data_IF_642809604147
#
_entry.id   IF_642809604147
#
_cell.length_a   1.000
_cell.length_b   1.000
_cell.length_c   1.000
_cell.angle_alpha   90.00
_cell.angle_beta   90.00
_cell.angle_gamma   90.00
#
_symmetry.space_group_name_H-M   'P 1'
#
loop_
_entity.id
_entity.type
_entity.pdbx_description
1 polymer ?
#
# COMPACT_ATOMS: atom_id res chain seq x y z
N UNK A 1 3.45 6.92 -8.84
CA UNK A 1 3.17 7.65 -9.76
C UNK A 1 3.98 7.44 -11.09
N UNK A 2 2.70 7.57 -11.98
CA UNK A 2 2.56 7.20 -13.57
C UNK A 2 4.07 8.22 -14.02
N UNK A 3 5.19 7.53 -15.19
CA UNK A 3 6.31 8.20 -15.59
C UNK A 3 5.61 9.29 -16.61
N UNK A 4 5.94 10.46 -16.34
CA UNK A 4 5.01 11.19 -17.49
C UNK A 4 5.96 11.14 -18.83
N UNK A 5 6.20 10.67 -19.62
CA UNK A 5 6.93 10.22 -20.89
C UNK A 5 5.97 8.85 -20.99
N UNK A 6 5.40 7.85 -20.31
CA UNK A 6 3.98 6.83 -20.79
C UNK A 6 3.14 7.85 -20.98
N UNK A 7 2.59 9.18 -19.88
CA UNK A 7 1.16 9.84 -20.40
C UNK A 7 1.72 10.08 -21.92
N UNK A 8 3.39 11.09 -21.91
CA UNK A 8 3.04 11.79 -23.24
C UNK A 8 3.49 10.92 -24.24
N UNK A 9 4.02 9.84 -24.29
CA UNK A 9 3.98 8.86 -25.60
C UNK A 9 2.26 8.42 -25.92
N UNK A 10 1.39 8.51 -25.12
CA UNK A 10 0.29 7.43 -25.56
C UNK A 10 -0.71 7.91 -24.27
N UNK A 11 -1.54 9.64 -24.75
CA UNK A 11 -2.02 9.80 -23.66
C UNK A 11 -3.74 9.47 -23.79
N UNK A 12 -3.97 8.78 -24.83
CA UNK A 12 -5.11 8.61 -25.32
C UNK A 12 -5.17 6.76 -24.01
N UNK A 13 -4.47 6.19 -24.19
CA UNK A 13 -4.29 5.10 -23.49
C UNK A 13 -4.56 5.27 -22.15
N UNK A 14 -3.56 6.02 -21.61
CA UNK A 14 -3.71 6.50 -20.04
C UNK A 14 -5.49 7.52 -19.63
N UNK A 15 -6.07 7.70 -20.45
CA UNK A 15 -7.40 8.61 -20.64
C UNK A 15 -8.07 7.04 -20.34
N UNK A 16 -7.82 6.47 -21.33
CA UNK A 16 -8.92 5.07 -21.69
C UNK A 16 -8.85 4.04 -20.09
N UNK A 17 -7.87 4.15 -19.52
CA UNK A 17 -6.82 3.18 -18.45
C UNK A 17 -7.93 3.78 -17.52
N UNK A 18 -8.03 5.22 -16.69
CA UNK A 18 -8.75 5.95 -16.23
C UNK A 18 -10.11 5.93 -16.23
N UNK A 19 -10.63 5.88 -17.41
CA UNK A 19 -12.16 5.73 -18.01
C UNK A 19 -12.89 4.28 -16.89
N UNK A 20 -11.84 3.21 -18.05
CA UNK A 20 -11.84 1.84 -16.97
C UNK A 20 -12.17 1.43 -15.53
N UNK A 21 -11.09 2.40 -14.70
CA UNK A 21 -11.41 3.11 -12.82
C UNK A 21 -12.57 3.63 -12.66
N UNK A 22 -13.49 4.07 -13.85
CA UNK A 22 -14.77 4.96 -13.09
C UNK A 22 -13.80 6.61 -12.48
N UNK A 23 -12.96 7.00 -13.35
CA UNK A 23 -11.84 8.00 -13.21
C UNK A 23 -12.01 8.87 -14.57
N UNK A 24 -13.21 9.96 -14.72
CA UNK A 24 -12.26 11.19 -15.75
C UNK A 24 -11.45 11.71 -15.43
N UNK A 25 -10.32 11.54 -15.65
CA UNK A 25 -9.22 12.67 -15.72
C UNK A 25 -8.63 13.13 -17.22
N UNK A 26 -9.47 13.46 -17.92
CA UNK A 26 -9.05 14.04 -19.27
C UNK A 26 -8.44 14.94 -18.75
N UNK A 27 -9.34 16.22 -18.30
CA UNK A 27 -8.95 17.51 -18.19
C UNK A 27 -7.01 17.58 -16.91
N UNK A 28 -6.79 16.90 -16.25
CA UNK A 28 -5.53 16.28 -15.44
C UNK A 28 -4.49 16.33 -16.28
N UNK A 29 -5.37 15.17 -17.23
CA UNK A 29 -3.85 14.52 -18.27
C UNK A 29 -3.86 15.45 -19.78
N UNK A 30 -4.22 16.36 -20.26
CA UNK A 30 -4.14 17.40 -20.80
C UNK A 30 -3.64 18.59 -20.44
N UNK A 31 -3.87 19.41 -19.07
CA UNK A 31 -3.22 20.19 -18.09
C UNK A 31 -1.53 19.86 -17.83
N UNK A 32 -1.85 18.38 -17.46
CA UNK A 32 0.07 17.77 -17.25
C UNK A 32 0.85 17.78 -18.34
N UNK A 33 0.34 17.54 -19.69
CA UNK A 33 0.71 17.69 -21.42
C UNK A 33 1.34 19.03 -21.23
N UNK A 34 0.27 19.86 -21.44
CA UNK A 34 0.69 21.27 -21.40
C UNK A 34 1.89 21.81 -20.26
N UNK A 35 2.01 21.35 -19.53
CA UNK A 35 3.04 21.89 -18.42
C UNK A 35 4.42 21.12 -18.83
N UNK A 36 4.59 19.96 -19.29
CA UNK A 36 5.17 19.15 -19.52
C UNK A 36 5.68 19.91 -21.11
N UNK A 37 4.97 20.35 -21.62
CA UNK A 37 5.67 21.29 -22.95
C UNK A 37 6.59 22.35 -22.72
N UNK A 38 5.50 23.25 -22.04
CA UNK A 38 6.36 24.35 -21.64
C UNK A 38 7.95 24.13 -20.75
N UNK A 39 7.54 23.05 -19.55
CA UNK A 39 8.62 23.03 -18.87
C UNK A 39 10.02 22.67 -19.71
N UNK A 40 9.95 21.82 -20.89
CA UNK A 40 11.11 20.79 -21.65
C UNK A 40 11.50 22.41 -22.39
N UNK A 41 10.72 23.32 -23.05
CA UNK A 41 10.91 24.34 -23.68
C UNK A 41 11.63 25.24 -22.96
N UNK A 42 11.23 25.52 -21.38
CA UNK A 42 12.36 26.60 -20.91
C UNK A 42 13.54 26.31 -20.21
N UNK A 43 13.78 24.47 -19.71
CA UNK A 43 14.65 23.87 -19.34
C UNK A 43 15.66 24.20 -20.71
N UNK A 44 15.47 23.53 -21.86
CA UNK A 44 16.11 23.67 -22.98
C UNK A 44 16.72 25.35 -23.22
N UNK A 45 16.42 26.42 -23.22
CA UNK A 45 16.27 27.69 -23.07
C UNK A 45 17.44 27.61 -21.98
N UNK A 46 17.24 27.53 -20.82
CA UNK A 46 17.63 27.79 -19.69
C UNK A 46 19.56 27.20 -19.78
N UNK A 47 19.49 25.66 -20.62
CA UNK A 47 20.33 24.96 -20.84
C UNK A 47 21.60 25.46 -21.91
N UNK A 48 20.87 26.08 -23.07
CA UNK A 48 21.26 26.77 -23.66
C UNK A 48 21.66 28.32 -23.13
N UNK A 49 21.33 29.26 -22.43
CA UNK A 49 21.85 30.18 -21.71
C UNK A 49 22.60 29.99 -21.12
N UNK A 50 22.74 29.04 -19.95
CA UNK A 50 24.01 28.40 -19.20
C UNK A 50 25.35 28.20 -20.27
N UNK A 51 25.19 27.44 -21.00
CA UNK A 51 26.13 26.98 -21.75
C UNK A 51 26.96 28.22 -22.71
N UNK A 52 25.76 28.97 -23.13
CA UNK A 52 26.37 30.36 -23.44
C UNK A 52 26.99 31.57 -22.44
N UNK A 53 26.56 31.78 -21.56
CA UNK A 53 27.51 31.83 -20.03
C UNK A 53 28.72 31.33 -20.11
N UNK A 54 28.62 30.45 -19.95
CA UNK A 54 30.06 29.29 -19.74
C UNK A 54 31.32 29.70 -20.60
N UNK A 55 30.67 29.49 -22.08
CA UNK A 55 31.15 30.02 -22.71
C UNK A 55 31.65 31.32 -23.04
N UNK A 56 31.30 31.93 -22.70
CA UNK A 56 31.73 33.86 -22.92
C UNK A 56 32.50 34.13 -21.32
N UNK A 57 32.27 33.63 -20.81
CA UNK A 57 33.07 34.04 -19.26
C UNK A 57 34.46 33.49 -19.45
N UNK A 58 34.58 32.07 -20.62
CA UNK A 58 35.72 31.92 -20.42
C UNK A 58 36.88 32.67 -21.11
N UNK A 59 35.92 33.58 -22.36
CA UNK A 59 36.85 34.58 -23.32
C UNK A 59 37.30 35.92 -22.63
N UNK A 60 36.41 36.33 -21.29
CA UNK A 60 36.62 37.59 -20.61
C UNK A 60 38.10 37.44 -20.30
N UNK A 61 38.71 36.45 -19.92
CA UNK A 61 40.45 37.09 -19.66
C UNK A 61 41.55 37.42 -20.72
N UNK A 62 41.07 36.82 -21.68
CA UNK A 62 41.65 36.98 -22.90
C UNK A 62 41.42 38.28 -23.45
N UNK A 63 40.05 38.72 -23.97
CA UNK A 63 40.16 39.99 -24.04
C UNK A 63 40.52 41.20 -23.40
N UNK A 64 40.27 41.35 -21.47
CA UNK A 64 41.09 41.42 -21.04
C UNK A 64 42.43 41.63 -21.19
N UNK A 65 43.41 41.10 -21.89
CA UNK A 65 44.96 40.71 -22.15
C UNK A 65 44.95 41.00 -23.43
N UNK A 66 43.83 41.35 -24.15
CA UNK A 66 43.75 41.85 -26.05
C UNK A 66 43.55 43.25 -25.28
N UNK A 67 43.22 44.34 -24.58
CA UNK A 67 42.96 45.89 -23.94
C UNK A 67 41.35 45.51 -24.57
N UNK A 68 40.71 45.17 -25.14
CA UNK A 68 39.49 45.06 -25.10
C UNK A 68 38.25 45.60 -24.42
N UNK A 69 37.65 46.12 -24.29
CA UNK A 69 36.70 46.98 -23.76
C UNK A 69 35.69 45.93 -23.18
N UNK A 70 35.35 45.07 -22.11
CA UNK A 70 34.35 44.22 -21.90
C UNK A 70 33.58 44.51 -20.93
N UNK A 71 32.83 45.93 -20.98
CA UNK A 71 31.65 46.43 -20.10
C UNK A 71 30.72 46.22 -21.04
N UNK A 72 30.40 46.06 -22.19
CA UNK A 72 29.37 45.68 -23.06
C UNK A 72 29.00 44.03 -22.65
N UNK A 73 30.32 43.28 -22.66
CA UNK A 73 30.10 41.60 -22.78
C UNK A 73 29.50 41.38 -21.28
N UNK A 74 30.35 41.93 -20.03
CA UNK A 74 29.91 42.33 -18.81
C UNK A 74 28.14 42.55 -18.90
N UNK A 75 27.44 43.13 -19.44
CA UNK A 75 26.18 44.04 -19.16
C UNK A 75 25.26 42.92 -19.79
N UNK A 76 25.78 42.64 -20.92
CA UNK A 76 24.86 41.64 -21.49
C UNK A 76 25.12 40.11 -20.74
N UNK A 77 26.24 39.57 -20.24
CA UNK A 77 26.36 38.54 -19.07
C UNK A 77 25.32 38.68 -17.94
N UNK A 78 25.18 40.01 -17.60
CA UNK A 78 24.04 40.39 -16.38
C UNK A 78 22.66 40.08 -16.79
N UNK A 79 22.75 40.77 -17.71
CA UNK A 79 20.77 40.22 -18.74
C UNK A 79 20.63 38.78 -18.81
N UNK A 80 21.49 37.92 -19.04
CA UNK A 80 21.66 36.60 -19.40
C UNK A 80 21.69 36.01 -18.37
N UNK A 81 22.54 36.28 -16.73
CA UNK A 81 22.03 35.55 -15.40
C UNK A 81 20.89 35.95 -14.81
N UNK A 82 20.58 37.47 -15.13
CA UNK A 82 18.74 37.85 -14.95
C UNK A 82 17.66 36.52 -15.76
N UNK A 83 18.29 36.59 -16.79
CA UNK A 83 16.65 35.98 -17.18
C UNK A 83 17.34 34.37 -16.77
N UNK A 84 18.42 33.69 -16.75
CA UNK A 84 18.38 32.49 -16.45
C UNK A 84 17.47 32.24 -14.58
N UNK A 85 17.53 33.27 -14.13
CA UNK A 85 17.02 33.26 -12.61
C UNK A 85 15.65 33.28 -12.82
N UNK A 86 14.88 34.23 -13.80
CA UNK A 86 13.50 34.41 -14.00
C UNK A 86 12.81 32.86 -14.26
N UNK A 87 13.83 32.86 -15.72
CA UNK A 87 13.45 31.33 -15.89
C UNK A 87 13.82 29.85 -15.03
N UNK A 88 14.28 30.19 -14.11
CA UNK A 88 14.81 28.80 -12.96
C UNK A 88 13.68 28.90 -11.89
N UNK A 89 13.04 29.83 -11.69
CA UNK A 89 12.20 30.16 -11.31
C UNK A 89 10.24 29.90 -11.52
N UNK A 90 10.36 30.14 -12.93
CA UNK A 90 9.28 29.60 -13.58
C UNK A 90 9.60 28.05 -13.80
N UNK A 91 10.52 27.92 -14.08
CA UNK A 91 10.62 26.13 -14.48
C UNK A 91 10.37 25.62 -12.94
N UNK A 92 10.87 25.91 -11.63
CA UNK A 92 10.37 25.67 -10.02
C UNK A 92 8.59 25.29 -9.96
N UNK A 93 8.03 26.47 -10.43
CA UNK A 93 6.51 26.28 -10.62
C UNK A 93 6.07 25.39 -11.33
N UNK A 94 6.76 25.17 -12.54
CA UNK A 94 6.03 24.28 -13.60
C UNK A 94 6.48 22.62 -12.86
N UNK A 95 7.26 22.75 -12.15
CA UNK A 95 8.03 21.35 -12.14
C UNK A 95 6.83 21.33 -10.77
N UNK A 96 6.67 22.14 -10.12
CA UNK A 96 5.84 22.03 -8.98
C UNK A 96 4.45 21.40 -9.34
N UNK A 97 3.61 21.97 -10.17
CA UNK A 97 2.22 22.06 -10.74
C UNK A 97 2.16 20.54 -11.27
N UNK A 98 3.33 20.15 -12.01
CA UNK A 98 3.33 18.63 -12.52
C UNK A 98 3.38 17.85 -11.23
N UNK A 99 3.91 18.08 -10.54
CA UNK A 99 3.98 16.81 -9.40
C UNK A 99 2.42 16.47 -8.34
N UNK A 100 2.06 17.86 -8.37
CA UNK A 100 0.94 18.16 -7.42
C UNK A 100 -0.03 16.92 -8.43
N UNK A 101 -0.23 17.05 -10.32
CA UNK A 101 -0.85 16.39 -10.81
C UNK A 101 -0.86 15.19 -10.73
N UNK A 102 0.58 14.92 -10.91
CA UNK A 102 0.99 13.44 -11.18
C UNK A 102 0.64 12.51 -10.34
N UNK A 103 0.95 13.28 -9.12
CA UNK A 103 0.54 12.61 -7.71
C UNK A 103 -0.77 12.18 -7.33
N UNK A 104 -1.74 12.64 -7.73
CA UNK A 104 -3.22 12.60 -8.11
C UNK A 104 -3.44 11.43 -9.52
N UNK A 105 -2.68 11.31 -10.11
CA UNK A 105 -3.21 9.92 -11.32
C UNK A 105 -3.65 9.00 -10.91
N UNK A 106 -4.29 7.53 -10.61
CA UNK A 106 -3.91 6.44 -10.36
C UNK A 106 -3.20 5.70 -11.19
N UNK A 107 -2.74 4.65 -10.93
CA UNK A 107 -1.67 3.67 -11.88
C UNK A 107 -2.80 3.24 -12.91
N UNK A 108 -2.21 2.71 -14.01
CA UNK A 108 -2.49 1.62 -15.07
C UNK A 108 -3.13 0.64 -14.24
N UNK A 109 -4.74 -0.10 -14.61
CA UNK A 109 -4.50 -1.49 -14.87
C UNK A 109 -3.65 -1.94 -15.90
N UNK A 110 -3.29 -3.62 -15.49
CA UNK A 110 -2.79 -4.45 -15.64
C UNK A 110 -3.38 -4.88 -17.18
N UNK A 111 -3.45 -5.48 -18.39
CA UNK A 111 -4.16 -5.59 -19.47
C UNK A 111 -5.25 -7.05 -18.64
N UNK A 112 -4.32 -7.93 -17.81
CA UNK A 112 -5.23 -8.88 -17.25
C UNK A 112 -6.17 -8.77 -16.45
N UNK A 113 -6.47 -7.48 -15.94
CA UNK A 113 -7.47 -7.10 -14.87
C UNK A 113 -8.97 -7.11 -15.77
N UNK A 114 -9.70 -7.81 -15.29
CA UNK A 114 -11.00 -7.51 -16.06
C UNK A 114 -11.79 -6.15 -16.05
N UNK A 115 -12.09 -5.50 -16.83
CA UNK A 115 -12.94 -4.86 -16.85
C UNK A 115 -14.39 -4.57 -15.90
N UNK A 116 -14.50 -3.75 -15.28
CA UNK A 116 -15.52 -3.74 -14.28
C UNK A 116 -15.78 -2.16 -13.23
N UNK A 117 -17.42 -2.08 -12.98
CA UNK A 117 -17.48 -0.80 -12.44
C UNK A 117 -17.14 -0.78 -11.46
N UNK A 118 -17.77 -2.12 -9.96
CA UNK A 118 -17.08 -2.25 -8.92
C UNK A 118 -17.47 -3.65 -8.67
N UNK A 119 -16.94 -4.36 -7.40
CA UNK A 119 -16.81 -5.53 -6.76
C UNK A 119 -17.94 -6.23 -7.25
N UNK A 120 -18.68 -5.90 -7.53
CA UNK A 120 -19.37 -6.84 -8.17
C UNK A 120 -18.92 -7.83 -9.55
N UNK A 121 -18.29 -6.98 -9.87
CA UNK A 121 -17.63 -7.58 -11.19
C UNK A 121 -16.12 -8.10 -10.93
N UNK A 122 -15.57 -8.18 -9.84
CA UNK A 122 -14.84 -8.86 -9.54
C UNK A 122 -14.65 -10.60 -9.77
N UNK A 123 -13.47 -11.21 -10.43
CA UNK A 123 -14.00 -12.22 -11.12
C UNK A 123 -13.33 -13.46 -9.80
N UNK A 124 -14.08 -14.77 -9.55
CA UNK A 124 -13.56 -15.76 -9.04
C UNK A 124 -12.38 -16.57 -9.58
N UNK A 125 -11.69 -16.54 -9.09
CA UNK A 125 -10.30 -17.46 -9.63
C UNK A 125 -10.29 -19.20 -8.98
N UNK A 126 -10.38 -19.37 -7.73
CA UNK A 126 -10.66 -20.61 -7.43
C UNK A 126 -10.95 -20.26 -6.06
N UNK A 127 -11.09 -21.57 -5.12
CA UNK A 127 -11.77 -21.62 -3.93
C UNK A 127 -10.50 -22.71 -3.33
N UNK A 128 -10.84 -23.11 -1.93
CA UNK A 128 -10.54 -23.37 -1.37
C UNK A 128 -11.09 -23.87 -0.10
N UNK A 129 -11.55 -25.08 0.37
CA UNK A 129 -12.30 -25.71 1.49
C UNK A 129 -13.96 -25.64 0.88
N UNK A 130 -14.78 -25.89 1.65
CA UNK A 130 -16.05 -26.04 1.83
C UNK A 130 -16.69 -25.18 3.04
N UNK A 131 -17.90 -24.09 2.37
CA UNK A 131 -18.69 -23.48 3.35
C UNK A 131 -18.85 -24.23 5.09
N UNK A 132 -18.76 -24.12 5.63
CA UNK A 132 -18.74 -24.49 7.22
C UNK A 132 -20.40 -24.78 7.43
N UNK A 133 -21.01 -25.96 7.54
CA UNK A 133 -22.43 -26.13 7.53
C UNK A 133 -22.74 -26.57 9.39
N UNK A 134 -23.50 -26.13 9.60
CA UNK A 134 -24.01 -26.21 11.05
C UNK A 134 -25.35 -27.06 10.93
N UNK A 135 -25.70 -27.60 12.10
CA UNK A 135 -27.23 -28.28 12.13
C UNK A 135 -28.03 -27.60 13.35
N UNK A 136 -26.95 -25.89 13.39
CA UNK A 136 -27.98 -25.45 14.72
C UNK A 136 -27.34 -23.55 14.14
N UNK A 137 -28.15 -23.21 14.55
CA UNK A 137 -27.92 -21.59 14.53
C UNK A 137 -26.78 -21.21 14.94
N UNK A 138 -25.64 -20.81 14.26
CA UNK A 138 -24.31 -20.14 14.53
C UNK A 138 -24.60 -18.95 14.93
N UNK A 139 -23.89 -18.69 16.35
CA UNK A 139 -23.46 -17.35 16.74
C UNK A 139 -22.77 -16.36 15.42
N UNK A 140 -22.82 -15.61 15.58
CA UNK A 140 -21.59 -14.07 15.07
C UNK A 140 -20.78 -13.71 16.03
N UNK A 141 -19.65 -13.47 15.56
CA UNK A 141 -18.42 -13.42 16.30
C UNK A 141 -18.23 -12.32 17.48
N UNK A 142 -19.69 -11.40 17.24
CA UNK A 142 -19.86 -10.14 18.73
C UNK A 142 -20.24 -10.90 19.40
N UNK A 143 -20.88 -11.32 19.08
CA UNK A 143 -22.31 -12.42 20.22
C UNK A 143 -21.58 -13.05 21.00
N UNK A 144 -21.01 -14.16 20.06
CA UNK A 144 -19.77 -15.60 20.45
C UNK A 144 -18.86 -15.30 21.54
N UNK A 145 -18.44 -14.34 21.07
CA UNK A 145 -17.17 -13.08 22.24
C UNK A 145 -17.44 -12.73 23.24
N UNK A 146 -18.93 -11.87 23.03
CA UNK A 146 -19.04 -11.14 24.47
C UNK A 146 -20.13 -12.66 25.15
N UNK A 147 -20.34 -13.61 24.83
CA UNK A 147 -20.74 -14.16 25.67
C UNK A 147 -20.01 -15.11 26.13
N UNK A 148 -18.76 -15.53 25.43
CA UNK A 148 -17.57 -16.09 26.35
C UNK A 148 -16.18 -15.21 27.02
N UNK A 149 -16.69 -13.92 27.23
CA UNK A 149 -15.85 -12.82 27.79
C UNK A 149 -15.08 -12.61 26.99
N UNK A 150 -14.37 -12.99 25.73
CA UNK A 150 -13.16 -12.78 25.20
C UNK A 150 -13.13 -11.37 24.60
N UNK A 151 -14.19 -10.82 24.38
CA UNK A 151 -14.40 -9.48 23.17
C UNK A 151 -15.31 -8.45 23.93
N UNK A 152 -14.89 -7.26 24.53
CA UNK A 152 -15.05 -6.18 25.58
C UNK A 152 -15.84 -4.68 24.21
N UNK A 153 -16.46 -5.08 23.58
CA UNK A 153 -16.53 -3.13 23.05
C UNK A 153 -17.06 -2.09 24.21
N UNK A 154 -17.60 -2.70 25.18
CA UNK A 154 -18.06 -1.07 25.84
C UNK A 154 -17.00 -0.76 26.40
N UNK A 155 -15.68 -1.57 26.69
CA UNK A 155 -14.99 -0.72 27.42
C UNK A 155 -13.96 0.20 26.62
N UNK A 156 -14.02 -0.59 24.98
CA UNK A 156 -13.26 -0.28 24.29
C UNK A 156 -14.12 1.54 23.73
N UNK A 157 -15.45 1.34 23.60
CA UNK A 157 -16.14 2.17 23.54
C UNK A 157 -15.91 3.49 24.64
N UNK A 158 -15.82 3.27 25.86
CA UNK A 158 -15.66 4.37 27.22
C UNK A 158 -14.06 5.00 26.82
N UNK A 159 -13.07 3.64 26.28
CA UNK A 159 -11.23 4.23 26.57
C UNK A 159 -11.39 5.07 24.82
N UNK A 160 -11.68 4.63 24.10
CA UNK A 160 -11.49 5.26 22.95
C UNK A 160 -12.75 5.67 21.51
N UNK A 161 -13.52 5.35 21.62
CA UNK A 161 -15.29 5.25 20.49
C UNK A 161 -15.09 3.99 20.02
N UNK A 162 -16.09 3.75 19.12
CA UNK A 162 -16.68 2.67 18.51
C UNK A 162 -15.65 2.71 17.44
N UNK A 163 -15.74 1.29 17.33
CA UNK A 163 -14.71 0.44 16.43
C UNK A 163 -13.20 0.35 17.00
N UNK A 164 -13.47 0.25 18.32
CA UNK A 164 -12.37 -0.34 18.86
C UNK A 164 -12.38 -1.73 19.78
N UNK A 165 -11.56 -2.63 20.05
CA UNK A 165 -12.13 -4.08 20.56
C UNK A 165 -11.22 -3.49 21.86
N UNK A 166 -11.50 -4.50 22.98
CA UNK A 166 -10.79 -4.78 24.17
C UNK A 166 -11.01 -6.43 23.88
N UNK A 167 -9.62 -7.45 23.44
CA UNK A 167 -9.73 -8.74 24.09
C UNK A 167 -8.89 -9.00 24.87
N UNK A 168 -9.72 -9.76 25.73
CA UNK A 168 -9.54 -10.03 27.20
C UNK A 168 -9.11 -11.70 27.54
N UNK A 169 -8.84 -12.04 28.10
CA UNK A 169 -8.09 -13.33 28.45
C UNK A 169 -7.35 -14.62 27.39
N UNK A 170 -8.40 -15.72 27.26
CA UNK A 170 -8.12 -16.15 25.71
C UNK A 170 -8.35 -15.72 24.92
N UNK A 171 -9.09 -14.98 24.22
CA UNK A 171 -9.10 -13.38 23.41
C UNK A 171 -8.07 -13.28 22.80
N UNK A 172 -7.38 -12.53 23.81
CA UNK A 172 -5.96 -11.72 23.47
C UNK A 172 -5.13 -12.72 23.25
N UNK A 173 -5.01 -14.63 24.10
CA UNK A 173 -4.13 -14.84 23.44
C UNK A 173 -4.06 -15.60 22.49
N UNK A 174 -5.56 -15.94 21.76
CA UNK A 174 -5.81 -16.15 20.28
C UNK A 174 -4.93 -15.23 19.76
N UNK A 175 -5.46 -13.83 19.03
CA UNK A 175 -4.82 -12.50 18.48
C UNK A 175 -3.31 -12.75 18.74
N UNK A 176 -2.95 -13.18 19.60
CA UNK A 176 -1.38 -12.98 20.03
C UNK A 176 -0.78 -14.40 19.52
N UNK A 177 -1.54 -15.44 19.37
CA UNK A 177 -1.55 -16.81 18.75
C UNK A 177 -1.00 -16.69 17.35
N UNK A 178 -2.04 -15.83 16.20
CA UNK A 178 -2.34 -15.81 15.11
C UNK A 178 -1.26 -15.15 14.74
N UNK A 179 -0.73 -13.96 15.48
CA UNK A 179 0.14 -12.90 14.49
C UNK A 179 1.66 -14.27 15.12
N UNK A 180 1.96 -14.60 15.79
CA UNK A 180 3.41 -15.62 15.74
C UNK A 180 3.09 -16.71 15.05
N UNK A 181 2.16 -17.59 14.72
CA UNK A 181 1.60 -18.55 13.67
C UNK A 181 2.03 -17.65 12.71
N UNK A 182 1.52 -16.71 11.99
CA UNK A 182 1.64 -16.06 10.55
C UNK A 182 3.18 -15.47 10.14
N UNK A 183 3.61 -14.59 11.33
CA UNK A 183 5.34 -14.56 11.52
C UNK A 183 6.49 -15.55 11.13
N UNK A 184 6.09 -16.73 12.31
CA UNK A 184 6.71 -18.04 11.83
C UNK A 184 6.43 -18.95 10.81
N UNK A 185 5.61 -18.57 10.20
CA UNK A 185 5.04 -19.52 9.12
C UNK A 185 5.93 -18.38 7.71
N UNK A 186 5.55 -17.19 7.25
CA UNK A 186 6.21 -16.84 6.58
C UNK A 186 7.43 -16.76 6.53
N UNK A 187 7.95 -16.30 7.83
CA UNK A 187 9.73 -16.23 7.94
C UNK A 187 10.20 -18.10 7.70
N UNK A 188 9.39 -19.45 7.99
CA UNK A 188 9.89 -20.51 7.46
C UNK A 188 9.73 -20.43 5.96
N UNK A 189 8.85 -19.83 4.92
CA UNK A 189 9.04 -19.69 3.30
C UNK A 189 9.62 -18.40 2.83
N UNK A 190 10.92 -17.87 3.84
CA UNK A 190 11.64 -17.35 3.05
C UNK A 190 11.90 -15.90 3.14
N UNK A 191 10.82 -15.35 3.98
CA UNK A 191 10.56 -14.31 4.36
C UNK A 191 11.22 -13.80 5.25
N UNK A 192 11.86 -12.33 5.19
CA UNK A 192 13.06 -12.01 6.24
C UNK A 192 12.24 -10.76 7.43
N UNK A 193 11.96 -11.32 8.72
CA UNK A 193 11.23 -10.71 9.85
C UNK A 193 11.42 -9.12 9.79
N UNK A 194 10.96 -8.26 9.65
CA UNK A 194 10.80 -6.61 10.10
C UNK A 194 9.97 -6.32 11.30
N UNK A 195 10.13 -5.29 12.32
CA UNK A 195 9.32 -5.36 13.15
C UNK A 195 9.44 -3.58 13.09
N UNK A 196 8.43 -2.90 12.40
CA UNK A 196 9.15 -1.48 11.86
C UNK A 196 8.61 -0.57 12.68
N UNK A 197 8.61 0.86 12.58
CA UNK A 197 8.00 1.47 13.70
C UNK A 197 6.52 1.95 13.27
N UNK A 198 5.79 2.02 14.18
CA UNK A 198 4.26 2.84 14.12
C UNK A 198 4.00 3.91 13.26
N UNK A 199 4.79 4.61 13.32
CA UNK A 199 4.65 5.89 12.74
C UNK A 199 5.59 6.11 11.78
N UNK A 200 5.07 7.02 10.55
CA UNK A 200 5.64 7.45 9.52
C UNK A 200 5.72 8.69 9.04
N UNK A 201 6.85 9.40 8.22
CA UNK A 201 6.87 10.93 8.37
C UNK A 201 5.80 10.92 7.22
N UNK A 202 5.83 11.66 6.10
CA UNK A 202 4.76 12.45 5.26
C UNK A 202 5.76 11.68 3.99
N UNK A 203 6.92 12.07 4.13
CA UNK A 203 7.65 11.39 2.28
C UNK A 203 7.49 9.85 2.44
N UNK A 204 7.28 8.63 3.64
CA UNK A 204 6.83 7.42 3.30
C UNK A 204 5.36 7.22 2.73
N UNK A 205 4.83 8.18 3.64
CA UNK A 205 3.06 8.49 3.49
C UNK A 205 2.79 8.49 1.81
N UNK A 206 3.83 9.40 1.43
CA UNK A 206 3.64 9.54 -0.22
C UNK A 206 4.72 8.50 -1.12
N UNK A 207 5.87 7.93 -0.70
CA UNK A 207 5.87 6.60 -1.29
C UNK A 207 5.24 5.67 -1.28
N UNK A 208 4.59 5.20 -0.38
CA UNK A 208 3.32 4.14 -1.07
C UNK A 208 2.00 4.78 -1.53
N UNK A 209 1.91 6.47 -1.70
CA UNK A 209 0.79 6.71 -2.26
C UNK A 209 -0.43 6.79 -1.57
N UNK A 210 -0.28 6.64 -0.07
CA UNK A 210 -1.31 6.95 1.14
C UNK A 210 -1.97 8.38 1.07
N UNK A 211 -0.63 9.18 0.71
CA UNK A 211 -0.72 10.45 0.73
C UNK A 211 -0.80 10.99 -1.07
N UNK A 212 -1.10 11.95 -1.54
CA UNK A 212 -2.07 12.78 -0.85
C UNK A 212 -3.24 12.23 -1.53
N UNK A 213 -3.76 11.37 -1.32
CA UNK A 213 -5.41 10.45 -1.78
C UNK A 213 -5.78 10.36 -0.84
N UNK A 214 -5.56 9.76 0.78
CA UNK A 214 -6.05 9.28 1.38
C UNK A 214 -5.91 10.01 2.74
N UNK A 215 -5.64 11.55 2.84
CA UNK A 215 -5.37 12.04 3.49
C UNK A 215 -6.38 12.26 5.05
N UNK A 216 -7.86 12.20 4.44
CA UNK A 216 -9.17 12.11 5.27
C UNK A 216 -9.11 10.74 6.40
N UNK A 217 -8.64 9.72 6.03
CA UNK A 217 -8.31 8.18 6.22
C UNK A 217 -7.01 7.82 7.13
N UNK A 218 -6.15 9.42 7.03
CA UNK A 218 -5.10 9.00 8.41
C UNK A 218 -5.21 9.85 9.38
N UNK A 219 -4.47 9.39 10.32
CA UNK A 219 -4.01 9.71 11.56
C UNK A 219 -2.94 10.63 11.78
N UNK A 220 -2.85 11.94 11.88
CA UNK A 220 -2.08 12.59 11.28
C UNK A 220 -1.52 12.92 13.14
N UNK A 221 -0.14 13.69 13.34
CA UNK A 221 0.07 13.81 14.94
C UNK A 221 0.03 15.17 14.69
N UNK A 222 -0.60 15.71 15.51
CA UNK A 222 -0.60 17.33 15.70
C UNK A 222 0.52 18.21 15.82
N UNK A 223 1.02 19.25 15.14
CA UNK A 223 2.06 19.71 15.17
C UNK A 223 3.74 19.10 14.30
N UNK A 224 3.54 17.90 14.09
CA UNK A 224 4.49 17.14 12.91
C UNK A 224 4.18 16.66 11.86
N UNK A 225 4.64 16.83 10.90
CA UNK A 225 4.13 15.63 9.42
C UNK A 225 4.79 14.25 9.51
N UNK A 226 4.04 13.56 10.93
CA UNK A 226 4.03 12.18 11.14
C UNK A 226 2.50 11.93 11.23
N UNK A 227 2.77 10.59 10.67
CA UNK A 227 1.18 9.52 10.69
C UNK A 227 1.36 8.43 11.46
N UNK A 228 0.70 8.24 12.29
CA UNK A 228 -0.26 6.37 12.62
C UNK A 228 0.10 5.66 11.04
N UNK A 229 0.54 4.61 11.01
CA UNK A 229 0.65 4.07 10.00
C UNK A 229 -0.50 3.27 9.51
N UNK A 230 -1.52 2.92 8.21
CA UNK A 230 -2.20 2.36 8.34
C UNK A 230 -1.87 0.74 7.63
N UNK A 231 -1.04 0.48 7.79
CA UNK A 231 -0.54 -0.99 7.09
C UNK A 231 1.16 -0.61 7.22
N UNK A 232 1.64 -2.12 7.71
CA UNK A 232 2.78 -2.24 7.69
C UNK A 232 3.77 -1.96 6.17
N UNK A 233 2.95 -2.19 5.06
CA UNK A 233 3.40 -1.58 3.94
C UNK A 233 4.35 -0.86 3.94
N UNK A 234 3.76 0.77 4.05
CA UNK A 234 4.48 1.67 4.48
C UNK A 234 5.93 2.28 4.63
N UNK A 235 5.83 1.69 6.44
CA UNK A 235 7.60 1.94 6.85
C UNK A 235 8.28 0.39 5.94
N UNK A 236 7.91 -0.61 5.29
CA UNK A 236 8.23 -1.39 4.37
C UNK A 236 8.92 -1.44 3.82
N UNK A 237 8.08 -1.06 3.09
CA UNK A 237 8.50 -0.17 1.55
C UNK A 237 9.47 0.81 1.58
N UNK A 238 9.33 1.92 2.15
CA UNK A 238 10.22 2.78 2.67
C UNK A 238 11.40 2.54 3.44
N UNK A 239 12.28 1.45 3.36
CA UNK A 239 13.03 0.97 3.97
C UNK A 239 14.27 1.83 3.09
N UNK A 240 13.77 1.20 1.74
CA UNK A 240 14.92 1.35 0.63
C UNK A 240 14.86 2.66 -0.44
N UNK A 241 13.94 3.08 0.47
CA UNK A 241 13.61 5.12 0.13
C UNK A 241 15.01 5.80 -0.53
N UNK A 242 14.99 5.97 -2.14
CA UNK A 242 16.16 6.85 -2.05
C UNK A 242 17.37 5.93 -2.47
N UNK A 243 17.69 4.56 -2.33
CA UNK A 243 18.43 3.93 -2.45
C UNK A 243 18.66 2.69 -3.92
N UNK A 244 19.66 2.44 -4.20
CA UNK A 244 19.95 2.07 -4.94
C UNK A 244 20.39 -0.06 -5.37
N UNK A 245 19.41 -0.50 -4.89
CA UNK A 245 19.11 -2.28 -4.29
C UNK A 245 20.49 -2.48 -5.61
N UNK A 246 21.51 -3.62 -4.86
CA UNK A 246 21.87 -4.68 -5.43
C UNK A 246 21.53 -6.03 -6.40
N UNK A 247 20.92 -5.82 -7.79
CA UNK A 247 19.80 -6.36 -8.54
C UNK A 247 19.85 -8.04 -8.40
N UNK A 248 21.61 -8.58 -7.52
CA UNK A 248 21.65 -10.03 -7.09
C UNK A 248 20.74 -10.10 -5.95
N UNK A 249 20.17 -9.44 -5.39
CA UNK A 249 19.58 -9.46 -3.78
C UNK A 249 18.13 -9.58 -4.33
N UNK A 250 17.66 -9.33 -5.39
CA UNK A 250 16.17 -9.40 -6.09
C UNK A 250 15.71 -10.92 -6.31
N UNK A 251 14.36 -11.55 -6.33
CA UNK A 251 13.88 -10.54 -5.19
C UNK A 251 14.04 -10.67 -3.82
N UNK A 252 13.44 -9.42 -3.26
CA UNK A 252 13.75 -9.61 -1.51
C UNK A 252 12.05 -9.27 -1.15
N UNK A 253 11.90 -10.48 -0.02
CA UNK A 253 10.74 -10.79 0.49
C UNK A 253 10.79 -10.20 1.93
N UNK A 254 9.94 -9.79 2.87
CA UNK A 254 9.54 -9.78 3.93
C UNK A 254 8.57 -9.46 4.57
N UNK A 255 8.25 -10.22 5.60
CA UNK A 255 7.18 -9.90 6.62
C UNK A 255 7.05 -9.69 7.58
N UNK A 256 6.04 -8.21 8.05
CA UNK A 256 5.99 -7.39 9.05
C UNK A 256 4.72 -7.62 9.88
N UNK A 257 4.94 -7.85 11.45
CA UNK A 257 3.77 -7.52 12.40
C UNK A 257 3.52 -5.75 12.36
N UNK A 258 2.40 -5.45 12.51
CA UNK A 258 2.02 -3.75 12.92
C UNK A 258 0.65 -3.92 13.42
N UNK A 259 0.50 -2.63 14.30
CA UNK A 259 -0.48 -2.16 14.32
C UNK A 259 -0.76 -1.30 13.45
N UNK A 260 -2.75 -1.65 12.61
CA UNK A 260 -2.96 -0.23 11.75
C UNK A 260 -3.89 0.39 11.92
N UNK A 261 -4.05 2.02 11.48
CA UNK A 261 -4.48 3.12 12.09
C UNK A 261 -5.36 3.24 10.76
N UNK A 262 -6.72 3.09 10.75
CA UNK A 262 -7.65 3.93 9.67
C UNK A 262 -8.59 4.31 10.23
N UNK A 263 -8.48 5.87 9.27
CA UNK A 263 -10.21 6.95 10.02
C UNK A 263 -11.46 6.10 9.16
N UNK A 264 -11.62 5.09 8.50
CA UNK A 264 -12.37 4.77 7.50
C UNK A 264 -13.78 5.55 7.33
N UNK A 265 -13.13 7.16 6.77
CA UNK A 265 -14.01 7.85 5.99
C UNK A 265 -14.60 7.22 5.01
N UNK A 266 -15.87 7.89 4.92
CA UNK A 266 -16.95 7.18 3.81
C UNK A 266 -17.28 5.40 4.25
N UNK A 267 -17.35 4.79 5.53
CA UNK A 267 -17.41 3.79 5.44
C UNK A 267 -18.37 3.81 6.62
N UNK A 268 -19.79 4.27 6.68
CA UNK A 268 -20.35 4.45 7.31
C UNK A 268 -21.32 3.55 7.27
N UNK A 269 -22.01 3.35 8.01
CA UNK A 269 -23.32 1.50 7.92
C UNK A 269 -22.92 0.39 7.65
N UNK A 270 -21.27 0.35 6.80
CA UNK A 270 -20.94 -1.11 6.86
C UNK A 270 -20.69 -1.78 7.59
N UNK A 271 -20.68 -3.07 8.09
CA UNK A 271 -20.05 -3.58 8.88
C UNK A 271 -19.85 -3.18 10.47
N UNK A 272 -20.37 -2.40 10.89
CA UNK A 272 -20.42 -1.50 11.93
C UNK A 272 -20.44 -2.61 13.33
N UNK A 273 -20.33 -3.65 13.43
CA UNK A 273 -20.22 -4.78 14.59
C UNK A 273 -19.22 -5.75 14.70
N UNK A 274 -18.46 -6.27 15.45
CA UNK A 274 -17.66 -6.51 15.44
C UNK A 274 -15.80 -6.12 14.84
N UNK A 275 -15.44 -7.81 14.03
CA UNK A 275 -14.10 -7.77 14.59
C UNK A 275 -13.32 -6.80 12.73
N UNK A 276 -14.74 -6.95 11.74
CA UNK A 276 -14.33 -6.61 10.72
C UNK A 276 -13.78 -5.43 9.91
N UNK A 277 -14.15 -4.04 10.92
CA UNK A 277 -14.08 -2.88 10.66
C UNK A 277 -13.44 -1.98 11.55
N UNK A 278 -12.28 -2.19 11.83
CA UNK A 278 -11.72 -1.32 12.84
C UNK A 278 -11.25 -0.07 12.94
N UNK A 279 -11.34 0.73 13.42
CA UNK A 279 -9.75 1.94 13.17
C UNK A 279 -8.83 1.71 14.14
N UNK A 280 -8.82 0.66 14.56
CA UNK A 280 -7.14 -0.33 15.19
C UNK A 280 -7.44 -1.25 14.55
N UNK A 281 -6.62 -2.27 14.34
CA UNK A 281 -6.44 -3.73 13.64
C UNK A 281 -4.70 -4.13 13.86
N UNK A 282 -5.00 -4.95 14.08
CA UNK A 282 -3.47 -6.24 13.87
C UNK A 282 -3.38 -6.70 12.55
N UNK A 283 -2.32 -6.64 11.72
CA UNK A 283 -1.62 -7.33 10.15
C UNK A 283 -0.34 -7.53 10.52
N UNK A 284 -0.21 -8.97 9.81
CA UNK A 284 0.76 -9.44 9.43
C UNK A 284 0.91 -8.94 7.82
N UNK A 285 2.08 -8.49 7.28
CA UNK A 285 1.78 -7.60 6.07
C UNK A 285 2.80 -8.82 5.10
N UNK A 286 2.66 -8.49 4.25
CA UNK A 286 4.07 -8.71 3.29
C UNK A 286 4.01 -8.07 1.91
N UNK A 287 5.89 -7.84 2.06
CA UNK A 287 6.05 -6.62 1.11
C UNK A 287 6.98 -7.61 0.49
N UNK A 288 7.11 -7.36 -1.29
CA UNK A 288 8.57 -7.50 -2.20
C UNK A 288 8.74 -7.04 -3.04
N UNK A 289 10.30 -6.63 -3.20
CA UNK A 289 10.85 -6.18 -3.94
C UNK A 289 11.42 -6.79 -5.20
N UNK A 290 11.12 -6.56 -6.46
CA UNK A 290 11.79 -7.66 -7.91
C UNK A 290 11.62 -7.05 -8.90
N UNK A 291 12.46 -7.29 -9.47
CA UNK A 291 12.46 -6.82 -11.12
C UNK A 291 10.81 -6.89 -11.65
N UNK A 292 11.41 -6.04 -12.68
CA UNK A 292 9.92 -5.54 -13.66
C UNK A 292 9.46 -7.36 -14.57
N UNK A 293 11.01 -8.04 -14.87
CA UNK A 293 9.91 -9.16 -15.63
C UNK A 293 9.78 -10.18 -14.85
N UNK A 294 10.20 -10.14 -13.29
CA UNK A 294 9.39 -11.55 -12.22
C UNK A 294 8.10 -11.15 -11.62
N UNK A 295 7.57 -9.62 -12.02
CA UNK A 295 7.04 -9.41 -10.35
C UNK A 295 5.35 -9.89 -10.53
N UNK A 296 4.91 -10.02 -11.85
CA UNK A 296 3.74 -11.05 -12.18
C UNK A 296 3.66 -12.64 -11.09
N UNK A 297 4.67 -13.03 -11.73
CA UNK A 297 5.16 -14.15 -11.24
C UNK A 297 5.37 -14.58 -9.13
N UNK A 298 5.98 -13.11 -8.93
CA UNK A 298 5.59 -12.91 -7.68
C UNK A 298 4.88 -12.43 -6.86
N UNK A 299 3.76 -11.97 -7.81
CA UNK A 299 2.25 -11.89 -7.24
C UNK A 299 1.80 -12.88 -6.90
N UNK A 300 1.82 -14.06 -7.68
CA UNK A 300 1.20 -15.50 -7.38
C UNK A 300 1.49 -16.47 -6.79
N UNK A 301 2.98 -16.35 -6.26
CA UNK A 301 3.90 -17.08 -5.10
C UNK A 301 3.39 -15.78 -4.04
N UNK A 302 3.11 -14.85 -3.70
CA UNK A 302 2.93 -13.92 -2.67
C UNK A 302 1.32 -14.53 -2.55
N UNK A 303 0.70 -14.12 -3.23
CA UNK A 303 -1.08 -14.89 -3.34
C UNK A 303 -0.81 -16.22 -2.51
N UNK A 304 -0.38 -16.61 -2.89
CA UNK A 304 -0.14 -18.17 -2.48
C UNK A 304 0.47 -18.26 -0.97
N UNK A 305 1.37 -17.63 -0.53
CA UNK A 305 1.76 -17.81 0.68
C UNK A 305 0.65 -17.20 1.84
N UNK A 306 -0.32 -16.17 1.27
CA UNK A 306 -0.92 -15.62 1.87
C UNK A 306 -2.17 -16.81 2.05
N UNK A 307 -2.56 -17.73 0.88
CA UNK A 307 -3.80 -18.37 0.97
C UNK A 307 -3.50 -19.61 2.84
N UNK A 308 -1.96 -19.71 2.15
CA UNK A 308 -1.22 -20.88 2.61
C UNK A 308 -1.88 -20.81 4.40
N UNK A 309 -1.63 -19.68 4.79
CA UNK A 309 -2.03 -19.54 6.59
C UNK A 309 -3.24 -20.12 6.42
N UNK A 310 -4.25 -19.30 5.75
CA UNK A 310 -5.92 -19.94 5.69
C UNK A 310 -5.98 -21.28 5.29
N UNK A 311 -5.12 -22.36 4.61
CA UNK A 311 -5.20 -23.55 4.49
C UNK A 311 -4.66 -24.64 5.85
N UNK A 312 -3.91 -24.12 6.11
CA UNK A 312 -3.25 -24.72 8.01
C UNK A 312 -4.30 -24.32 8.67
N UNK A 313 -4.86 -23.10 8.90
CA UNK A 313 -5.70 -23.02 9.78
C UNK A 313 -6.94 -23.80 9.60
N UNK A 314 -7.61 -23.98 8.43
CA UNK A 314 -8.73 -24.86 7.78
C UNK A 314 -9.78 -24.22 7.39
N UNK A 315 -9.38 -23.17 7.62
CA UNK A 315 -10.39 -22.02 6.74
C UNK A 315 -11.24 -21.68 5.39
N UNK A 316 -12.08 -21.86 5.28
CA UNK A 316 -12.62 -21.90 3.62
C UNK A 316 -12.38 -20.64 3.21
N UNK A 317 -11.64 -20.38 1.77
CA UNK A 317 -11.77 -18.93 1.09
C UNK A 317 -12.09 -19.15 -0.28
N UNK A 318 -12.31 -18.46 -0.73
CA UNK A 318 -12.24 -17.79 -2.11
C UNK A 318 -11.38 -16.99 -3.09
N UNK A 319 -10.34 -16.56 -3.85
CA UNK A 319 -9.30 -16.13 -4.18
C UNK A 319 -9.75 -15.11 -5.86
N UNK A 320 -10.18 -14.12 -5.66
CA UNK A 320 -11.06 -13.04 -6.76
C UNK A 320 -9.66 -12.09 -7.35
N UNK A 321 -9.71 -11.82 -8.96
CA UNK A 321 -9.07 -10.90 -9.40
C UNK A 321 -10.10 -9.20 -9.15
N UNK A 322 -9.57 -8.43 -8.89
CA UNK A 322 -10.26 -7.46 -8.93
C UNK A 322 -10.58 -6.61 -10.25
N UNK A 323 -11.39 -5.85 -10.38
CA UNK A 323 -12.32 -5.28 -11.56
C UNK A 323 -11.21 -3.75 -11.58
N UNK A 324 -10.99 -3.79 -12.50
CA UNK A 324 -10.72 -2.22 -13.20
C UNK A 324 -11.22 -0.95 -12.27
N UNK A 325 -12.82 -0.97 -11.85
CA UNK A 325 -13.09 -0.24 -11.02
C UNK A 325 -13.07 -0.73 -9.49
N UNK A 326 -12.46 -1.90 -9.28
CA UNK A 326 -12.45 -1.94 -7.26
C UNK A 326 -11.00 -1.56 -7.33
N UNK A 327 -10.14 -1.49 -8.13
CA UNK A 327 -8.61 -1.29 -7.87
C UNK A 327 -8.50 -0.45 -7.20
N UNK A 328 -7.10 -0.90 -6.12
CA UNK A 328 -6.81 0.57 -5.07
C UNK A 328 -6.00 1.93 -6.00
N UNK A 329 -5.90 2.60 -5.30
CA UNK A 329 -5.28 3.61 -5.88
C UNK A 329 -3.88 3.64 -7.19
N UNK A 330 -2.94 2.98 -6.08
CA UNK A 330 -1.46 2.47 -6.54
C UNK A 330 -1.41 1.10 -7.64
N UNK A 331 -2.11 0.05 -7.39
CA UNK A 331 -2.53 -1.06 -7.84
C UNK A 331 -2.58 -0.87 -9.32
N UNK A 332 -1.97 -1.64 -9.83
CA UNK A 332 -1.67 -2.46 -11.15
C UNK A 332 -2.66 -3.85 -11.77
N UNK A 333 -2.16 -4.53 -10.35
CA UNK A 333 -3.39 -5.72 -10.36
C UNK A 333 -3.46 -6.16 -8.58
N UNK A 334 -4.44 -6.67 -8.26
CA UNK A 334 -4.87 -6.82 -6.80
C UNK A 334 -5.67 -8.59 -7.38
N UNK A 335 -5.25 -9.50 -6.19
CA UNK A 335 -6.47 -10.31 -6.11
C UNK A 335 -6.44 -10.50 -4.71
N UNK A 336 -7.95 -10.43 -4.43
CA UNK A 336 -8.35 -10.77 -3.16
C UNK A 336 -8.79 -11.94 -2.57
N UNK A 337 -8.29 -12.30 -1.03
CA UNK A 337 -8.28 -13.61 -0.51
C UNK A 337 -9.75 -13.09 0.36
N UNK A 338 -11.00 -14.17 0.08
CA UNK A 338 -11.83 -14.18 1.16
C UNK A 338 -12.30 -15.08 1.06
N UNK A 339 -12.70 -15.15 2.51
CA UNK A 339 -12.69 -16.01 3.89
C UNK A 339 -14.22 -15.96 3.99
N UNK A 340 -15.10 -17.48 4.38
CA UNK A 340 -16.40 -18.00 4.22
C UNK A 340 -16.53 -17.31 6.03
N UNK A 341 -17.58 -16.63 6.19
CA UNK A 341 -18.23 -16.27 7.36
C UNK A 341 -19.38 -16.62 7.51
N UNK A 342 -19.88 -17.70 8.37
CA UNK A 342 -21.14 -18.38 8.68
C UNK A 342 -22.09 -17.41 9.08
N UNK A 343 -21.95 -16.59 9.46
CA UNK A 343 -23.09 -15.25 10.47
C UNK A 343 -23.36 -14.38 9.15
N UNK A 344 -22.52 -14.04 8.25
CA UNK A 344 -22.52 -13.46 7.03
C UNK A 344 -23.42 -13.83 5.97
N UNK A 345 -23.37 -15.56 5.94
CA UNK A 345 -23.88 -16.45 4.77
C UNK A 345 -22.90 -16.23 3.75
N UNK A 346 -21.39 -15.15 3.41
CA UNK A 346 -20.71 -15.07 2.15
C UNK A 346 -19.51 -15.44 2.84
N UNK A 347 -18.38 -14.79 1.39
CA UNK A 347 -17.27 -14.43 1.35
C UNK A 347 -16.89 -13.37 1.69
N UNK A 348 -15.64 -13.00 2.78
CA UNK A 348 -15.71 -11.70 3.30
C UNK A 348 -14.32 -11.58 3.36
N UNK A 349 -13.63 -10.54 2.41
CA UNK A 349 -12.25 -10.25 2.27
C UNK A 349 -11.17 -10.39 3.98
N UNK A 350 -10.30 -10.95 3.33
CA UNK A 350 -9.40 -10.93 4.35
C UNK A 350 -7.77 -10.51 4.11
N UNK A 351 -7.54 -10.72 3.41
CA UNK A 351 -6.35 -10.04 2.77
C UNK A 351 -6.55 -9.81 1.13
N UNK A 352 -5.63 -8.89 0.94
CA UNK A 352 -5.39 -8.43 -0.83
C UNK A 352 -3.82 -8.21 -1.05
N UNK A 353 -3.69 -8.64 -1.77
CA UNK A 353 -2.45 -9.04 -2.64
C UNK A 353 -2.11 -8.40 -3.80
N UNK A 354 -0.87 -7.31 -3.97
CA UNK A 354 -1.05 -6.14 -4.98
C UNK A 354 0.40 -6.54 -5.80
N UNK A 355 0.49 -6.15 -7.32
CA UNK A 355 1.13 -5.56 -8.07
C UNK A 355 0.99 -4.09 -8.13
N UNK A 356 2.05 -3.49 -7.92
CA UNK A 356 2.16 -2.07 -8.32
C UNK A 356 3.19 -1.49 -9.14
N UNK A 357 3.92 -2.60 -9.63
CA UNK A 357 4.71 -2.05 -11.26
C UNK A 357 5.86 -1.25 -10.43
N UNK A 358 6.11 -0.29 -11.41
CA UNK A 358 7.29 0.92 -10.64
C UNK A 358 6.35 2.30 -10.19
N UNK A 359 5.05 2.10 -10.00
CA UNK A 359 4.25 2.99 -9.03
C UNK A 359 5.20 3.67 -8.06
N UNK A 360 5.06 2.76 -6.74
CA UNK A 360 5.61 2.95 -5.89
C UNK A 360 6.74 3.25 -5.81
N UNK A 361 8.14 2.54 -5.94
CA UNK A 361 8.86 3.00 -6.53
C UNK A 361 9.83 3.93 -6.89
N UNK A 362 8.48 4.61 -8.14
CA UNK A 362 8.95 6.09 -8.97
C UNK A 362 8.68 7.02 -7.83
N UNK A 363 7.69 7.13 -6.65
CA UNK A 363 7.41 7.40 -5.61
C UNK A 363 8.49 7.99 -4.78
N UNK A 364 8.97 6.61 -3.95
CA UNK A 364 10.09 6.65 -3.15
C UNK A 364 11.44 6.57 -4.12
N UNK A 365 11.64 6.53 -5.22
CA UNK A 365 13.08 6.86 -5.62
C UNK A 365 14.16 5.26 -5.55
N UNK A 366 12.96 4.29 -5.47
CA UNK A 366 13.73 2.72 -5.16
C UNK A 366 14.23 2.39 -6.27
N UNK A 367 15.65 2.02 -6.84
CA UNK A 367 16.60 1.50 -7.50
C UNK A 367 16.90 0.04 -7.52
N UNK A 368 17.52 -0.52 -8.42
CA UNK A 368 18.07 -1.49 -8.37
C UNK A 368 19.34 -1.13 -10.02
N UNK A 369 20.53 -2.28 -9.74
CA UNK A 369 21.12 -1.87 -11.05
C UNK A 369 21.89 -4.29 -10.54
N UNK A 370 22.17 -4.00 -12.35
CA UNK A 370 22.38 -5.93 -11.93
C UNK A 370 23.97 -5.87 -11.77
N UNK A 371 24.53 -4.89 -12.59
CA UNK A 371 26.08 -4.18 -12.27
C UNK A 371 26.30 -2.82 -11.51
N UNK A 372 27.54 -2.80 -11.02
CA UNK A 372 27.64 -1.09 -10.37
C UNK A 372 27.72 -0.44 -12.06
N UNK A 373 27.77 -0.59 -13.03
CA UNK A 373 28.18 -0.26 -14.32
C UNK A 373 26.34 0.12 -14.93
N UNK A 374 25.65 -0.56 -14.73
CA UNK A 374 24.72 -0.71 -15.33
C UNK A 374 24.16 1.13 -15.08
N UNK A 375 23.27 1.26 -15.83
CA UNK A 375 22.39 2.56 -15.37
C UNK A 375 20.98 1.50 -14.81
N UNK A 376 20.41 2.64 -13.49
CA UNK A 376 19.57 2.03 -12.34
C UNK A 376 18.38 2.25 -12.95
N UNK A 377 17.86 0.87 -12.80
CA UNK A 377 16.11 0.66 -13.48
C UNK A 377 15.55 0.79 -11.95
N UNK A 378 13.65 0.91 -12.15
CA UNK A 378 13.12 1.19 -10.76
C UNK A 378 12.64 0.21 -10.67
N UNK A 379 13.10 -0.50 -9.14
CA UNK A 379 12.33 -1.86 -9.07
C UNK A 379 10.50 -2.11 -9.16
N UNK A 380 10.28 -3.08 -9.19
CA UNK A 380 8.63 -3.28 -9.29
C UNK A 380 7.90 -3.72 -7.67
N UNK A 381 7.11 -2.97 -6.47
CA UNK A 381 6.83 -3.75 -5.10
C UNK A 381 5.55 -4.15 -5.22
N UNK A 382 5.41 -5.14 -4.60
CA UNK A 382 4.81 -5.51 -4.22
C UNK A 382 3.94 -6.09 -2.60
N UNK A 383 2.65 -5.82 -2.07
CA UNK A 383 2.58 -6.22 -1.27
C UNK A 383 1.13 -6.79 -1.06
N UNK A 384 1.10 -7.67 0.14
CA UNK A 384 -0.24 -8.92 0.49
C UNK A 384 -0.14 -8.55 1.77
N UNK A 385 -1.53 -8.71 2.79
CA UNK A 385 -1.98 -9.59 3.90
C UNK A 385 -1.56 -10.62 3.81
N UNK A 386 -0.53 -11.17 4.85
CA UNK A 386 -0.40 -12.20 5.43
C UNK A 386 -1.02 -13.22 6.33
N UNK A 387 -2.12 -11.95 7.62
CA UNK A 387 -3.48 -12.13 7.17
C UNK A 387 -4.08 -10.56 7.91
N UNK A 388 -5.11 -10.51 7.91
CA UNK A 388 -5.93 -9.47 8.92
C UNK A 388 -6.21 -10.65 9.72
N UNK A 389 -5.45 -10.22 11.04
CA UNK A 389 -5.46 -10.58 12.53
C UNK A 389 -6.75 -11.14 13.12
N UNK A 390 -7.33 -9.53 12.95
CA UNK A 390 -9.28 -9.62 13.95
C UNK A 390 -10.07 -10.36 12.50
N UNK A 391 -10.09 -10.16 11.74
CA UNK A 391 -10.39 -10.73 10.51
C UNK A 391 -10.44 -12.57 10.80
N UNK A 392 -9.38 -13.17 10.93
CA UNK A 392 -8.93 -14.20 11.20
C UNK A 392 -9.42 -14.68 12.61
N UNK A 393 -9.66 -13.79 13.95
CA UNK A 393 -9.95 -13.79 14.52
C UNK A 393 -11.47 -14.48 14.41
N UNK A 394 -12.37 -13.28 14.10
CA UNK A 394 -13.69 -13.70 13.72
C UNK A 394 -13.74 -14.68 12.84
N UNK A 395 -13.21 -15.51 12.05
CA UNK A 395 -13.30 -16.01 10.96
C UNK A 395 -13.12 -17.21 11.30
N UNK A 396 -12.80 -17.85 12.59
CA UNK A 396 -11.94 -19.01 13.42
C UNK A 396 -13.28 -19.02 14.49
N UNK A 397 -13.53 -17.99 15.57
CA UNK A 397 -14.82 -18.05 16.12
C UNK A 397 -16.45 -18.18 15.54
N UNK A 398 -16.09 -17.98 14.38
CA UNK A 398 -17.31 -18.32 13.53
C UNK A 398 -17.51 -19.70 13.19
N UNK A 399 -16.40 -20.01 12.07
CA UNK A 399 -15.89 -21.48 11.65
C UNK A 399 -15.84 -22.70 13.16
N UNK A 400 -15.46 -22.42 14.07
CA UNK A 400 -15.03 -23.40 14.61
C UNK A 400 -15.98 -23.36 16.17
N UNK A 401 -16.99 -22.59 16.16
CA UNK A 401 -17.27 -22.52 17.39
C UNK A 401 -18.64 -24.24 17.27
N UNK A 402 -18.96 -24.39 18.71
CA UNK A 402 -19.78 -25.55 19.19
C UNK A 402 -20.93 -25.06 19.64
N UNK A 403 -22.40 -26.53 19.65
CA UNK A 403 -23.27 -25.59 20.13
C UNK A 403 -23.48 -25.47 21.40
N UNK A 404 -22.26 -26.07 22.49
CA UNK A 404 -22.45 -25.47 23.87
C UNK A 404 -21.66 -23.55 23.75
N UNK A 405 -21.52 -23.35 22.56
CA UNK A 405 -20.45 -21.79 22.71
C UNK A 405 -19.75 -21.62 23.12
N UNK A 406 -18.55 -23.51 22.99
CA UNK A 406 -17.28 -23.01 22.98
C UNK A 406 -16.89 -23.10 21.47
N UNK A 407 -15.59 -22.43 21.22
CA UNK A 407 -14.50 -22.60 20.30
C UNK A 407 -13.58 -23.74 19.99
N UNK A 408 -13.72 -24.46 19.26
CA UNK A 408 -12.29 -25.54 19.12
C UNK A 408 -11.28 -24.40 18.41
N UNK A 409 -9.97 -24.02 19.12
CA UNK A 409 -8.77 -23.94 18.82
C UNK A 409 -8.05 -25.02 17.05
N UNK A 410 -8.25 -24.13 15.95
CA UNK A 410 -7.47 -25.00 14.91
C UNK A 410 -6.16 -25.67 15.44
N UNK A 411 -5.77 -26.82 14.84
CA UNK A 411 -4.54 -27.39 15.50
C UNK A 411 -3.47 -27.03 15.31
N UNK A 412 -3.09 -26.16 14.18
CA UNK A 412 -1.72 -25.85 14.76
C UNK A 412 -1.59 -24.41 15.40
N UNK A 413 -2.38 -23.99 15.91
CA UNK A 413 -2.77 -22.69 16.54
C UNK A 413 -2.36 -22.91 17.99
N UNK A 414 -2.87 -24.60 18.73
CA UNK A 414 -2.71 -25.18 19.86
C UNK A 414 -1.42 -24.71 20.52
N UNK A 415 0.09 -24.96 19.71
CA UNK A 415 0.98 -25.25 20.75
C UNK A 415 1.47 -23.23 21.06
N UNK A 416 0.96 -22.80 20.73
CA UNK A 416 0.45 -21.14 20.71
C UNK A 416 -0.42 -20.53 21.96
N UNK A 417 -1.38 -21.08 21.76
CA UNK A 417 -2.83 -20.97 22.81
C UNK A 417 -2.31 -21.92 24.27
N UNK A 418 -1.91 -22.99 24.03
CA UNK A 418 -1.58 -24.01 25.11
C UNK A 418 -2.91 -24.40 25.89
N UNK A 419 -4.11 -24.69 24.77
CA UNK A 419 -5.22 -25.30 24.86
C UNK A 419 -6.24 -25.62 23.72
N UNK A 420 -6.69 -26.79 23.72
CA UNK A 420 -7.56 -26.84 22.49
C UNK A 420 -9.09 -26.55 22.10
N UNK A 421 -9.70 -25.90 23.52
CA UNK A 421 -10.92 -25.10 23.31
C UNK A 421 -11.04 -23.77 23.93
N UNK A 422 -11.97 -22.91 23.79
CA UNK A 422 -11.90 -21.57 24.56
C UNK A 422 -13.49 -21.73 24.81
N UNK A 423 -13.49 -21.64 26.04
CA UNK A 423 -14.63 -21.59 27.26
C UNK A 423 -14.88 -20.34 27.61
N UNK A 424 -16.32 -20.71 28.34
CA UNK A 424 -16.92 -19.01 29.23
C UNK A 424 -15.62 -18.65 29.81
N UNK A 425 -14.80 -17.51 29.98
CA UNK A 425 -13.74 -17.10 30.73
C UNK A 425 -14.52 -16.39 32.33
N UNK A 426 -13.68 -16.59 33.18
CA UNK A 426 -14.21 -16.12 34.28
C UNK A 426 -13.61 -14.52 34.27
N UNK A 427 -14.41 -13.62 33.85
CA UNK A 427 -13.55 -12.56 33.70
C UNK A 427 -13.07 -11.79 34.84
N UNK A 428 -14.05 -11.83 36.13
CA UNK A 428 -13.99 -10.81 37.32
C UNK A 428 -14.65 -9.82 37.00
N UNK A 429 -15.31 -9.78 35.70
CA UNK A 429 -16.61 -8.71 35.33
C UNK A 429 -17.53 -8.72 36.29
N UNK A 430 -17.18 -7.48 37.37
CA UNK A 430 -18.33 -7.23 38.31
C UNK A 430 -19.30 -6.17 37.75
#
# INVERSE_FOLDING_TARGET
>A
MLDIKVIRQDPERVKAAMKSRNKDMDKEINEILAIDVERRAINVAVDNMKAEQNRVSKLIPQYKKEGKDVAPILAEMKELSDKITEDGAKLAELEEKQDVIIHAIPNIPHESVPIGKDDSENVELRRWGEPTHFDYEPQAHWDLGADLGILDPETAAKVTGKRFHFYRGLGCRLERSIIAFFMDTHSAHGYTEIFPPFIANKDSMTGTGQLPKFAEDMYKLEGLDYYLIPTAEVPVTNMDRGDIIDGSKLPMSFCAYSACFRGEAGSAGRDTRGLIRQHQFNKVELVKFTKPEESYAELEKLTHDAERVLQLLGLPYRVVVLSTGDLGFSSAKTYDIEVWMPSYGRYVEISSCSDFEDFQARRASIRYKETPKDKARLVHTLNGSGVAVGRTVAAIMENYQNPDGSITVPEVLRPYMGCDRITKQDTGML
#
